data_IF_806696374662
#
_entry.id   IF_806696374662
#
_cell.length_a   1.000
_cell.length_b   1.000
_cell.length_c   1.000
_cell.angle_alpha   90.00
_cell.angle_beta   90.00
_cell.angle_gamma   90.00
#
_symmetry.space_group_name_H-M   'P 1'
#
loop_
_entity.id
_entity.type
_entity.pdbx_description
1 polymer ?
#
# COMPACT_ATOMS: atom_id res chain seq x y z
N UNK A 1 0.93 -23.25 5.08
CA UNK A 1 1.64 -22.56 5.90
C UNK A 1 1.56 -21.16 5.90
N UNK A 2 1.69 -20.27 4.79
CA UNK A 2 0.95 -18.88 4.44
C UNK A 2 -0.14 -18.97 4.71
N UNK A 3 -1.33 -19.63 4.43
CA UNK A 3 -2.45 -18.75 4.47
C UNK A 3 -3.06 -18.41 5.57
N UNK A 4 -3.26 -19.34 6.45
CA UNK A 4 -3.68 -19.19 7.62
C UNK A 4 -3.25 -18.00 8.46
N UNK A 5 -2.11 -17.79 8.16
CA UNK A 5 -1.04 -16.59 8.84
C UNK A 5 -1.38 -15.33 8.14
N UNK A 6 -1.53 -15.31 6.90
CA UNK A 6 -1.80 -14.73 6.39
C UNK A 6 -3.72 -13.92 6.61
N UNK A 7 -4.56 -14.90 6.77
CA UNK A 7 -5.50 -14.97 7.17
C UNK A 7 -5.66 -14.36 8.61
N UNK A 8 -5.06 -14.20 9.76
CA UNK A 8 -4.88 -13.78 10.80
C UNK A 8 -4.53 -12.54 10.61
N UNK A 9 -3.54 -12.55 10.16
CA UNK A 9 -2.61 -10.78 9.76
C UNK A 9 -3.34 -10.05 9.00
N UNK A 10 -4.23 -10.19 8.12
CA UNK A 10 -5.81 -9.70 7.97
C UNK A 10 -6.39 -8.83 8.63
N UNK A 11 -6.89 -9.24 9.74
CA UNK A 11 -7.19 -8.86 10.64
C UNK A 11 -7.12 -7.72 11.45
N UNK A 12 -5.95 -7.32 11.11
CA UNK A 12 -4.70 -6.76 11.86
C UNK A 12 -4.62 -5.00 10.86
N UNK A 13 -4.82 -5.67 10.17
CA UNK A 13 -4.88 -4.30 9.27
C UNK A 13 -5.81 -3.09 9.19
N UNK A 14 -7.57 -3.70 9.59
CA UNK A 14 -8.61 -2.21 10.07
C UNK A 14 -8.44 -2.13 11.72
N UNK A 15 -7.88 -2.70 12.25
CA UNK A 15 -7.12 -2.66 13.44
C UNK A 15 -5.73 -1.30 13.12
N UNK A 16 -5.47 -1.51 12.90
CA UNK A 16 -3.66 -0.61 12.22
C UNK A 16 -4.20 0.50 11.53
N UNK A 17 -5.22 0.56 10.72
CA UNK A 17 -6.21 1.91 10.35
C UNK A 17 -6.50 2.28 11.48
N UNK A 18 -7.22 2.12 12.65
CA UNK A 18 -8.04 2.21 14.06
C UNK A 18 -6.86 2.77 15.06
N UNK A 19 -6.06 2.25 14.92
CA UNK A 19 -5.10 2.59 15.96
C UNK A 19 -4.02 3.82 15.44
N UNK A 20 -3.66 3.80 14.00
CA UNK A 20 -3.00 4.22 13.09
C UNK A 20 -3.84 6.09 13.45
N UNK A 21 -5.34 5.76 13.29
CA UNK A 21 -6.45 7.29 13.25
C UNK A 21 -6.36 7.82 14.92
N UNK A 22 -6.89 6.94 15.89
CA UNK A 22 -6.66 7.32 16.81
C UNK A 22 -4.99 8.38 17.42
N UNK A 23 -4.24 7.78 16.86
CA UNK A 23 -2.94 8.33 17.72
C UNK A 23 -2.28 9.31 16.69
N UNK A 24 -2.36 9.24 15.38
CA UNK A 24 -1.84 9.83 14.36
C UNK A 24 -2.86 11.14 13.78
N UNK A 25 -4.48 10.46 13.79
CA UNK A 25 -5.28 11.14 13.17
C UNK A 25 -5.31 12.78 13.81
N UNK A 26 -5.89 12.89 14.64
CA UNK A 26 -6.01 14.48 15.33
C UNK A 26 -4.77 14.99 15.02
N UNK A 27 -3.15 14.37 14.78
CA UNK A 27 -2.39 15.45 15.17
C UNK A 27 -1.66 15.97 13.42
N UNK A 28 -2.34 14.96 12.50
CA UNK A 28 -2.47 15.26 11.12
C UNK A 28 -3.25 16.23 10.70
N UNK A 29 -4.73 15.68 11.31
CA UNK A 29 -5.41 16.86 11.16
C UNK A 29 -5.19 18.35 11.70
N UNK A 30 -4.72 18.80 12.53
CA UNK A 30 -4.45 19.40 13.48
C UNK A 30 -3.15 20.74 12.40
N UNK A 31 -2.37 20.10 11.88
CA UNK A 31 -1.27 20.32 10.98
C UNK A 31 -1.50 20.68 9.49
N UNK A 32 -2.63 20.02 9.59
CA UNK A 32 -3.20 20.66 8.12
C UNK A 32 -4.13 21.90 8.15
N UNK A 33 -5.45 21.84 8.95
CA UNK A 33 -5.58 22.65 9.08
C UNK A 33 -4.96 24.04 9.23
N UNK A 34 -3.68 23.88 9.91
CA UNK A 34 -2.75 25.11 10.06
C UNK A 34 -1.85 25.04 8.63
N UNK A 35 -2.47 24.76 7.59
CA UNK A 35 -1.64 24.87 6.24
C UNK A 35 -1.45 26.25 5.63
N UNK A 36 -0.98 26.85 5.58
CA UNK A 36 -0.89 28.06 4.45
C UNK A 36 -0.66 27.76 3.18
N UNK A 37 -0.70 29.04 1.92
CA UNK A 37 -0.35 28.52 1.07
C UNK A 37 1.41 28.27 0.64
N UNK A 38 1.41 28.71 1.05
CA UNK A 38 3.69 28.41 1.72
C UNK A 38 3.60 27.11 1.88
N UNK A 39 3.01 26.83 3.04
CA UNK A 39 3.64 25.60 3.55
C UNK A 39 3.02 24.22 2.69
N UNK A 40 2.10 24.63 1.88
CA UNK A 40 1.45 24.04 0.76
C UNK A 40 2.56 23.77 -0.27
N UNK A 41 3.32 24.51 -0.82
CA UNK A 41 4.50 24.65 -1.65
C UNK A 41 5.68 24.26 -1.13
N UNK A 42 6.20 24.45 -0.33
CA UNK A 42 7.20 23.81 0.71
C UNK A 42 7.25 21.89 0.75
N UNK A 43 5.65 22.31 0.78
CA UNK A 43 5.53 20.32 1.03
C UNK A 43 5.33 19.69 -0.22
N UNK A 44 5.12 20.26 -1.28
CA UNK A 44 4.94 20.50 -2.65
C UNK A 44 7.28 19.96 -2.97
N UNK A 45 7.72 20.93 -2.79
CA UNK A 45 9.06 20.94 -2.69
C UNK A 45 9.78 19.74 -2.20
N UNK A 46 9.05 19.38 -0.85
CA UNK A 46 9.66 18.42 -0.31
C UNK A 46 9.24 16.86 -0.70
N UNK A 47 8.51 16.67 -1.10
CA UNK A 47 7.92 15.87 -2.01
C UNK A 47 8.00 15.16 -3.04
N UNK A 48 8.90 16.17 -4.07
CA UNK A 48 9.48 15.64 -5.10
C UNK A 48 11.21 15.67 -4.90
N UNK A 49 11.61 16.43 -3.46
CA UNK A 49 13.01 16.05 -2.75
C UNK A 49 13.17 15.00 -2.48
N UNK A 50 12.21 14.16 -1.72
CA UNK A 50 11.81 13.18 -1.33
C UNK A 50 11.77 11.65 -2.21
N UNK A 51 10.74 12.18 -3.35
CA UNK A 51 10.72 10.80 -4.49
C UNK A 51 11.92 10.87 -5.07
N UNK A 52 12.77 11.95 -5.37
CA UNK A 52 13.94 11.79 -6.54
C UNK A 52 14.79 11.15 -5.54
N UNK A 53 14.79 11.14 -3.97
CA UNK A 53 15.54 10.49 -2.99
C UNK A 53 15.47 8.57 -2.54
N UNK A 54 14.18 8.81 -2.84
CA UNK A 54 13.56 7.40 -2.32
C UNK A 54 13.60 6.23 -3.67
N UNK A 55 13.08 7.11 -5.14
CA UNK A 55 12.91 5.85 -5.99
C UNK A 55 13.81 5.71 -6.95
N UNK A 56 14.24 4.50 -6.87
CA UNK A 56 15.01 4.15 -7.72
C UNK A 56 16.84 4.35 -8.05
N UNK A 57 17.63 3.49 -8.65
CA UNK A 57 18.88 3.76 -8.94
C UNK A 57 19.52 4.98 -9.92
N UNK A 58 18.41 5.82 -10.41
CA UNK A 58 18.52 7.11 -11.15
C UNK A 58 17.79 7.96 -10.79
N UNK A 59 18.27 8.63 -10.28
CA UNK A 59 17.78 10.49 -9.46
C UNK A 59 16.99 11.30 -10.27
N UNK A 60 17.88 10.67 -11.72
CA UNK A 60 17.50 11.79 -12.80
C UNK A 60 16.15 11.35 -13.86
N UNK A 61 16.04 9.97 -14.01
CA UNK A 61 15.31 9.35 -14.40
C UNK A 61 13.42 9.86 -13.63
N UNK A 62 13.51 9.44 -12.76
CA UNK A 62 12.81 9.72 -11.20
C UNK A 62 12.10 11.08 -11.21
N UNK A 63 12.88 12.17 -11.50
CA UNK A 63 12.46 13.54 -11.70
C UNK A 63 11.93 13.72 -13.37
N UNK A 64 12.64 13.40 -14.48
CA UNK A 64 12.07 13.87 -15.27
C UNK A 64 10.84 12.83 -15.87
N UNK A 65 10.62 11.73 -14.93
CA UNK A 65 9.24 10.95 -15.44
C UNK A 65 8.26 12.05 -14.37
N UNK A 66 8.70 12.45 -13.22
CA UNK A 66 7.68 13.23 -12.46
C UNK A 66 7.61 14.81 -12.74
N UNK A 67 8.53 15.34 -13.54
CA UNK A 67 8.60 16.55 -14.44
C UNK A 67 7.36 16.31 -15.67
N UNK A 68 7.40 14.98 -16.81
CA UNK A 68 6.56 15.00 -17.38
C UNK A 68 4.77 14.91 -17.31
N UNK A 69 5.21 13.78 -15.88
CA UNK A 69 3.86 13.92 -15.15
C UNK A 69 3.29 15.16 -14.84
N UNK A 70 3.94 16.13 -14.53
CA UNK A 70 3.21 17.86 -14.09
C UNK A 70 2.86 18.67 -14.95
N UNK A 71 3.65 17.51 -16.38
CA UNK A 71 3.47 18.83 -17.10
C UNK A 71 2.10 18.44 -18.37
N UNK A 72 1.48 16.93 -18.29
CA UNK A 72 0.63 16.15 -18.50
C UNK A 72 -0.46 16.68 -17.25
N UNK A 73 -0.27 16.84 -16.48
CA UNK A 73 -1.14 17.18 -15.51
C UNK A 73 -2.11 18.27 -15.72
N UNK A 74 -1.40 19.64 -16.37
CA UNK A 74 -1.80 20.62 -16.31
C UNK A 74 -2.69 21.04 -17.87
N UNK A 75 -2.64 20.15 -18.23
CA UNK A 75 -3.65 19.98 -19.86
C UNK A 75 -5.17 19.80 -19.19
N UNK A 76 -5.52 21.25 -19.65
CA UNK A 76 -7.23 21.00 -19.35
C UNK A 76 -7.88 22.64 -19.11
N UNK A 77 -8.62 22.64 -18.56
CA UNK A 77 -9.47 24.25 -17.90
C UNK A 77 -8.65 23.92 -16.62
N UNK A 78 -8.23 25.02 -16.02
CA UNK A 78 -7.41 25.22 -14.65
C UNK A 78 -8.90 25.25 -13.32
N UNK A 79 -9.16 24.42 -13.08
CA UNK A 79 -10.03 24.63 -12.19
C UNK A 79 -10.25 25.64 -10.77
N UNK A 80 -9.42 26.40 -10.93
CA UNK A 80 -8.97 27.66 -9.94
C UNK A 80 -9.42 28.83 -10.85
N UNK A 81 -8.82 29.45 -12.08
CA UNK A 81 -8.77 30.54 -13.17
C UNK A 81 -9.79 30.38 -14.14
N UNK A 82 -10.21 28.70 -14.59
CA UNK A 82 -10.99 28.75 -15.64
C UNK A 82 -9.94 28.84 -17.19
N UNK A 83 -8.70 28.93 -17.15
CA UNK A 83 -7.93 29.53 -18.30
C UNK A 83 -7.92 27.79 -18.79
N UNK A 84 -7.83 27.57 -19.91
CA UNK A 84 -7.37 26.73 -21.08
C UNK A 84 -6.18 26.46 -20.92
N UNK A 85 -5.27 25.25 -20.42
CA UNK A 85 -3.87 25.25 -20.64
C UNK A 85 -3.55 24.02 -22.05
N UNK A 86 -2.86 24.02 -22.69
CA UNK A 86 -2.14 23.19 -23.23
C UNK A 86 -2.78 22.52 -24.11
N UNK A 87 -4.16 22.97 -24.31
CA UNK A 87 -5.78 22.45 -25.12
C UNK A 87 -5.27 22.54 -26.32
N UNK A 88 -4.49 23.20 -27.28
CA UNK A 88 -4.22 23.51 -28.93
C UNK A 88 -5.32 23.76 -29.53
N UNK A 89 -6.32 24.08 -29.24
CA UNK A 89 -7.73 23.88 -29.85
C UNK A 89 -8.28 23.13 -29.88
N UNK A 90 -7.43 21.62 -29.28
CA UNK A 90 -8.80 20.48 -29.52
C UNK A 90 -9.55 20.34 -27.59
N UNK A 91 -11.13 20.03 -28.65
CA UNK A 91 -12.12 20.21 -27.40
C UNK A 91 -12.06 19.26 -26.03
N UNK A 92 -11.29 17.94 -26.90
CA UNK A 92 -11.02 17.06 -26.23
C UNK A 92 -10.36 17.30 -24.29
N UNK A 93 -9.33 17.76 -25.07
CA UNK A 93 -8.63 18.48 -24.30
C UNK A 93 -8.77 19.47 -23.08
N UNK A 94 -9.88 19.98 -23.24
CA UNK A 94 -10.00 20.63 -22.09
C UNK A 94 -10.69 20.01 -20.79
N UNK A 95 -11.44 18.76 -21.20
CA UNK A 95 -11.26 17.96 -19.85
C UNK A 95 -9.79 17.51 -19.28
N UNK A 96 -8.92 17.56 -20.09
CA UNK A 96 -7.68 17.14 -19.16
C UNK A 96 -7.55 15.76 -19.58
N UNK A 97 -6.41 15.29 -19.20
CA UNK A 97 -5.96 13.91 -19.48
C UNK A 97 -6.81 13.12 -17.93
N UNK A 98 -7.73 11.58 -18.06
CA UNK A 98 -8.19 11.61 -17.45
C UNK A 98 -6.61 10.81 -16.46
N UNK A 99 -6.80 11.20 -15.04
CA UNK A 99 -6.06 10.71 -14.12
C UNK A 99 -6.42 9.24 -13.93
N UNK A 100 -7.52 8.78 -13.59
CA UNK A 100 -7.44 7.33 -13.73
C UNK A 100 -7.47 6.34 -14.82
N UNK A 101 -7.58 6.88 -16.20
CA UNK A 101 -7.77 5.65 -17.36
C UNK A 101 -5.95 6.37 -17.11
N UNK A 102 -4.80 6.84 -16.81
CA UNK A 102 -3.25 6.79 -17.19
C UNK A 102 -3.03 6.44 -16.46
N UNK A 103 -3.22 6.25 -14.45
CA UNK A 103 -2.77 5.61 -13.66
C UNK A 103 -3.28 4.09 -14.29
N UNK A 104 -4.37 3.59 -14.14
CA UNK A 104 -4.86 2.30 -14.29
C UNK A 104 -3.79 2.24 -15.58
N UNK A 105 -4.08 2.22 -16.52
CA UNK A 105 -3.18 1.94 -17.66
C UNK A 105 -2.21 1.85 -17.25
N UNK A 106 -1.27 2.87 -17.02
CA UNK A 106 0.59 2.85 -16.92
C UNK A 106 0.36 1.53 -16.01
N UNK A 107 0.01 1.56 -14.49
CA UNK A 107 0.08 0.62 -13.69
C UNK A 107 -0.20 -1.03 -14.42
N UNK A 108 -1.35 -0.95 -14.68
CA UNK A 108 -1.29 -2.13 -15.24
C UNK A 108 -0.26 -3.11 -16.70
N UNK A 109 -0.06 -1.65 -17.36
CA UNK A 109 0.82 -1.86 -18.40
C UNK A 109 2.13 -2.21 -17.91
N UNK A 110 2.78 -1.68 -16.81
CA UNK A 110 4.05 -1.65 -16.37
C UNK A 110 4.34 -2.96 -15.50
N UNK A 111 2.40 -3.64 -14.86
CA UNK A 111 3.10 -4.64 -14.17
C UNK A 111 2.89 -6.17 -14.72
N UNK A 112 2.37 -5.86 -16.44
CA UNK A 112 2.27 -6.98 -17.18
C UNK A 112 3.78 -7.09 -18.05
N UNK A 113 4.29 -5.90 -18.16
CA UNK A 113 5.76 -6.01 -18.27
C UNK A 113 6.57 -6.76 -17.75
N UNK A 114 6.66 -5.99 -16.48
CA UNK A 114 7.35 -7.06 -15.19
C UNK A 114 6.96 -8.17 -15.48
N UNK A 115 5.97 -9.12 -15.11
CA UNK A 115 5.39 -10.24 -15.51
C UNK A 115 6.44 -11.05 -16.33
N UNK A 116 6.04 -9.91 -17.58
CA UNK A 116 6.44 -10.91 -18.82
C UNK A 116 8.32 -10.50 -18.56
N UNK A 117 8.77 -10.05 -18.52
CA UNK A 117 10.14 -9.97 -17.96
C UNK A 117 11.12 -10.75 -16.96
N UNK A 118 9.86 -10.84 -15.73
CA UNK A 118 10.77 -12.47 -15.00
C UNK A 118 10.38 -13.37 -15.75
N UNK A 119 9.25 -13.50 -16.62
CA UNK A 119 9.11 -14.92 -17.15
C UNK A 119 10.39 -15.26 -18.44
N UNK A 120 10.63 -14.38 -18.88
CA UNK A 120 11.46 -14.84 -19.73
C UNK A 120 13.07 -14.65 -19.35
N UNK A 121 13.47 -13.97 -18.17
CA UNK A 121 14.89 -13.74 -17.74
C UNK A 121 14.85 -15.23 -16.37
N UNK A 122 13.58 -16.17 -16.58
CA UNK A 122 13.48 -17.48 -15.99
C UNK A 122 13.90 -17.30 -13.99
N UNK A 123 13.34 -16.27 -13.65
CA UNK A 123 13.52 -15.95 -12.11
C UNK A 123 12.30 -16.56 -11.73
N UNK A 124 11.45 -16.72 -12.46
CA UNK A 124 9.95 -17.39 -11.40
C UNK A 124 10.57 -18.72 -11.23
N UNK A 125 11.03 -18.95 -10.11
CA UNK A 125 11.53 -20.09 -9.27
C UNK A 125 9.76 -20.32 -8.62
N UNK A 126 9.32 -21.45 -9.20
CA UNK A 126 8.69 -22.51 -8.19
C UNK A 126 9.34 -22.80 -6.84
N UNK A 127 8.61 -21.94 -5.77
CA UNK A 127 9.44 -22.68 -4.41
C UNK A 127 8.70 -23.85 -4.19
N UNK A 128 9.29 -24.94 -4.03
CA UNK A 128 8.35 -25.91 -3.07
C UNK A 128 7.36 -25.77 -1.99
N UNK A 129 5.98 -25.50 -2.48
CA UNK A 129 5.37 -25.66 -1.38
C UNK A 129 5.18 -26.47 -0.61
N UNK A 130 5.68 -26.17 0.77
CA UNK A 130 5.56 -26.97 1.88
C UNK A 130 3.86 -27.05 2.55
N UNK A 131 3.57 -28.76 2.36
CA UNK A 131 2.35 -28.32 2.74
C UNK A 131 1.86 -28.54 4.57
N UNK A 132 2.62 -27.92 4.96
CA UNK A 132 2.47 -27.91 6.15
C UNK A 132 1.62 -26.64 6.77
N UNK A 133 0.05 -26.91 7.08
CA UNK A 133 -0.01 -26.29 7.40
C UNK A 133 -0.07 -25.70 9.20
N UNK A 134 -0.13 -24.43 9.29
CA UNK A 134 -0.55 -23.83 10.79
C UNK A 134 -1.38 -24.55 11.41
N UNK A 135 -0.61 -24.88 12.75
CA UNK A 135 -1.59 -25.74 13.88
C UNK A 135 -2.05 -23.90 14.57
N UNK A 136 -3.59 -24.13 14.96
CA UNK A 136 -3.63 -23.01 15.66
C UNK A 136 -2.90 -22.53 16.82
N UNK A 137 -2.20 -23.83 17.27
CA UNK A 137 -1.20 -23.49 18.45
C UNK A 137 0.06 -22.87 18.35
N UNK A 138 0.55 -22.52 17.18
CA UNK A 138 1.80 -21.99 16.34
C UNK A 138 1.04 -20.65 16.41
N UNK A 139 0.18 -20.08 15.97
CA UNK A 139 -0.60 -18.83 16.10
C UNK A 139 -0.85 -17.92 17.62
N UNK A 140 -0.78 -18.78 18.63
CA UNK A 140 -1.25 -18.47 19.94
C UNK A 140 0.32 -18.39 20.44
N UNK A 141 1.43 -19.01 19.63
CA UNK A 141 2.76 -18.90 20.07
C UNK A 141 3.69 -17.49 19.20
N UNK A 142 2.68 -17.28 18.02
CA UNK A 142 3.52 -15.86 17.36
C UNK A 142 2.76 -14.77 17.72
N UNK A 143 1.55 -14.65 18.57
CA UNK A 143 0.88 -13.96 18.78
C UNK A 143 1.80 -12.32 19.22
N UNK A 144 2.74 -12.84 19.88
CA UNK A 144 3.40 -11.88 20.29
C UNK A 144 4.63 -10.70 19.31
N UNK A 145 4.73 -11.75 18.22
CA UNK A 145 5.62 -11.61 17.07
C UNK A 145 4.59 -10.58 16.27
N UNK A 146 3.17 -11.21 15.82
CA UNK A 146 2.14 -10.24 15.33
C UNK A 146 1.95 -9.19 16.11
N UNK A 147 1.75 -9.14 16.96
CA UNK A 147 1.24 -8.09 17.47
C UNK A 147 2.40 -7.05 17.21
N UNK A 148 3.97 -7.07 17.69
CA UNK A 148 4.81 -6.11 18.18
C UNK A 148 5.28 -5.99 16.08
N UNK A 149 5.07 -6.76 15.40
CA UNK A 149 5.45 -6.23 13.54
C UNK A 149 4.53 -5.77 13.86
N UNK A 150 2.77 -5.55 13.62
CA UNK A 150 1.83 -4.83 13.23
C UNK A 150 2.08 -3.38 13.88
N UNK A 151 2.62 -3.35 14.85
CA UNK A 151 3.28 -1.99 15.60
C UNK A 151 3.76 -0.88 14.79
N UNK A 152 4.94 -1.69 14.06
CA UNK A 152 5.97 -1.42 13.16
C UNK A 152 5.40 -1.01 11.45
N UNK A 153 4.01 -2.10 11.44
CA UNK A 153 3.54 -1.49 10.33
C UNK A 153 2.39 0.04 10.13
N UNK A 154 2.02 -0.26 11.39
CA UNK A 154 0.88 0.73 11.94
C UNK A 154 1.28 2.45 11.67
N UNK A 155 2.75 2.22 12.16
CA UNK A 155 3.43 3.84 11.75
C UNK A 155 2.90 4.35 10.65
N UNK A 156 2.26 5.48 9.97
CA UNK A 156 2.28 6.41 9.02
C UNK A 156 3.69 6.33 8.00
N UNK A 157 3.29 6.33 6.69
CA UNK A 157 4.38 6.45 5.89
C UNK A 157 5.95 5.56 5.64
N UNK A 158 5.89 4.83 6.51
CA UNK A 158 6.89 3.65 6.66
C UNK A 158 7.14 3.17 4.95
N UNK A 159 5.66 2.47 4.75
CA UNK A 159 5.24 1.58 3.52
C UNK A 159 5.73 -0.14 3.82
N UNK A 160 4.69 -0.63 3.01
CA UNK A 160 4.60 -1.71 3.16
C UNK A 160 6.00 -2.70 2.92
N UNK A 161 7.05 -2.80 1.89
CA UNK A 161 8.38 -3.09 2.22
C UNK A 161 9.68 -2.80 3.44
N UNK A 162 9.21 -1.42 3.67
CA UNK A 162 10.42 -0.93 4.69
C UNK A 162 9.62 -1.61 6.11
N UNK A 163 8.71 -1.39 6.38
CA UNK A 163 7.64 -1.68 7.76
C UNK A 163 7.84 -3.48 7.69
N UNK A 164 8.03 -4.13 6.70
CA UNK A 164 8.03 -5.87 6.77
C UNK A 164 9.62 -6.28 6.53
N UNK A 165 11.04 -4.99 6.16
CA UNK A 165 12.44 -5.18 6.36
C UNK A 165 12.45 -5.01 8.04
N UNK A 166 12.06 -3.68 8.43
CA UNK A 166 12.13 -3.46 9.19
C UNK A 166 11.91 -4.56 10.78
N UNK A 167 10.66 -5.06 10.36
CA UNK A 167 10.11 -6.42 11.21
C UNK A 167 10.67 -7.31 11.31
N UNK A 168 11.12 -7.90 10.27
CA UNK A 168 12.20 -9.28 9.84
C UNK A 168 13.34 -9.24 10.56
N UNK A 169 14.03 -7.94 10.50
CA UNK A 169 15.14 -7.24 11.40
C UNK A 169 15.27 -7.26 12.81
N UNK A 170 14.09 -6.77 13.05
CA UNK A 170 14.14 -6.52 14.54
C UNK A 170 13.30 -7.94 15.27
N UNK A 171 12.48 -8.87 14.70
CA UNK A 171 12.27 -10.38 15.29
C UNK A 171 13.79 -10.99 15.32
N UNK A 172 15.02 -10.92 13.96
CA UNK A 172 15.95 -11.65 14.01
C UNK A 172 16.74 -11.21 14.92
N UNK A 173 16.76 -10.31 15.49
CA UNK A 173 17.87 -9.23 16.68
C UNK A 173 17.16 -10.26 17.96
N UNK A 174 15.87 -10.22 18.09
CA UNK A 174 15.06 -10.55 19.38
C UNK A 174 14.78 -11.99 19.64
N UNK A 175 14.76 -13.00 18.54
CA UNK A 175 14.90 -14.33 18.43
C UNK A 175 16.91 -14.93 19.23
N UNK A 176 17.84 -13.35 19.53
CA UNK A 176 19.08 -14.01 19.59
C UNK A 176 20.16 -14.93 18.99
N UNK A 177 21.44 -15.04 18.72
CA UNK A 177 22.15 -15.60 18.03
C UNK A 177 22.27 -16.91 17.35
N UNK A 178 21.44 -17.84 18.52
CA UNK A 178 20.99 -19.19 17.93
C UNK A 178 20.14 -19.15 17.35
N UNK A 179 18.84 -19.02 17.58
CA UNK A 179 17.32 -18.96 16.80
C UNK A 179 17.75 -17.92 15.49
N UNK A 180 18.09 -16.80 15.65
CA UNK A 180 18.47 -16.15 14.14
C UNK A 180 18.94 -16.80 12.93
N UNK A 181 20.27 -18.22 13.14
CA UNK A 181 20.38 -18.71 11.94
C UNK A 181 19.52 -19.24 11.80
N UNK A 182 18.24 -19.74 11.92
CA UNK A 182 16.84 -20.13 11.35
C UNK A 182 16.23 -19.33 10.64
N UNK A 183 16.22 -17.80 10.52
CA UNK A 183 15.51 -17.27 10.03
C UNK A 183 16.07 -16.76 8.32
N UNK A 184 15.41 -17.21 7.60
CA UNK A 184 15.52 -17.35 5.97
C UNK A 184 15.59 -19.07 5.51
N UNK A 185 15.67 -20.02 6.42
CA UNK A 185 16.16 -21.44 6.20
C UNK A 185 14.38 -21.90 7.24
N UNK A 186 13.29 -21.66 7.16
CA UNK A 186 12.38 -21.53 7.37
C UNK A 186 11.75 -21.37 8.77
N UNK A 187 12.19 -20.55 9.22
CA UNK A 187 11.54 -20.07 10.82
C UNK A 187 10.26 -19.24 10.48
N UNK A 188 9.05 -19.73 11.16
CA UNK A 188 7.57 -19.01 10.88
C UNK A 188 7.63 -17.77 11.22
N UNK A 189 8.96 -17.18 12.65
CA UNK A 189 8.67 -16.01 12.59
C UNK A 189 9.38 -15.33 11.85
N UNK A 190 10.29 -15.65 10.76
CA UNK A 190 11.29 -15.03 10.22
C UNK A 190 9.70 -14.91 8.49
N UNK A 191 8.44 -15.32 8.59
CA UNK A 191 7.29 -14.87 7.98
C UNK A 191 6.43 -14.25 8.44
N UNK A 192 6.19 -14.61 9.67
CA UNK A 192 5.26 -13.67 10.72
C UNK A 192 5.48 -12.53 10.94
N UNK A 193 6.46 -11.90 10.77
CA UNK A 193 6.81 -10.63 11.39
C UNK A 193 6.85 -9.48 10.18
N UNK A 194 7.22 -10.00 8.97
CA UNK A 194 7.10 -9.60 7.59
C UNK A 194 5.96 -9.01 7.14
N UNK A 195 4.54 -10.40 7.16
CA UNK A 195 3.23 -10.41 7.11
C UNK A 195 2.84 -9.64 7.77
N UNK A 196 2.63 -9.28 8.92
CA UNK A 196 2.14 -8.85 10.34
C UNK A 196 2.36 -7.52 9.92
N UNK A 197 3.62 -7.13 9.77
CA UNK A 197 3.98 -5.49 9.27
C UNK A 197 3.47 -5.32 8.19
N UNK A 198 3.62 -6.05 6.82
CA UNK A 198 2.83 -5.90 5.41
C UNK A 198 1.50 -5.37 6.15
N UNK A 199 0.40 -5.75 6.52
CA UNK A 199 -1.11 -5.76 6.81
C UNK A 199 -1.18 -5.03 7.43
N UNK A 200 -0.37 -4.53 8.59
CA UNK A 200 -0.87 -3.44 9.67
C UNK A 200 -0.33 -2.24 8.66
N UNK A 201 0.82 -2.37 7.68
CA UNK A 201 1.40 -1.16 7.09
C UNK A 201 -0.29 -0.58 6.19
N UNK A 202 -0.75 -1.84 5.61
CA UNK A 202 -1.90 -1.49 4.94
C UNK A 202 -2.75 -0.85 5.40
N UNK A 203 -3.23 -1.02 6.66
CA UNK A 203 -3.85 0.01 7.48
C UNK A 203 -3.34 1.24 7.67
N UNK A 204 -2.76 1.48 8.57
CA UNK A 204 -1.50 2.94 8.67
C UNK A 204 -1.79 3.82 7.59
N UNK A 205 -1.14 3.21 6.08
CA UNK A 205 -0.87 4.53 5.40
C UNK A 205 -2.21 4.92 5.12
N UNK A 206 -3.38 4.21 5.67
CA UNK A 206 -4.77 4.64 4.72
C UNK A 206 -4.49 6.14 5.37
N UNK A 207 -4.79 6.26 6.52
CA UNK A 207 -4.40 7.72 7.83
C UNK A 207 -4.23 9.08 7.30
N UNK A 208 -2.67 8.50 6.63
CA UNK A 208 -2.07 10.19 5.81
C UNK A 208 -3.30 10.35 4.39
N UNK A 209 -3.92 9.44 3.77
CA UNK A 209 -4.48 9.62 2.65
C UNK A 209 -5.42 10.06 2.75
N UNK A 210 -6.21 9.20 3.55
CA UNK A 210 -7.75 9.84 4.13
C UNK A 210 -7.82 11.30 4.53
N UNK A 211 -6.65 11.60 5.41
CA UNK A 211 -6.84 13.20 6.50
C UNK A 211 -5.70 14.43 5.87
N UNK A 212 -4.64 14.10 4.97
CA UNK A 212 -4.30 14.85 4.47
C UNK A 212 -3.90 15.10 2.55
N UNK A 213 -4.57 13.66 2.17
CA UNK A 213 -4.53 13.27 0.82
C UNK A 213 -3.68 13.02 0.45
N UNK A 214 -2.57 12.59 1.10
CA UNK A 214 -1.10 12.00 0.54
C UNK A 214 -1.06 10.16 0.67
N UNK A 215 -0.68 9.78 -0.64
CA UNK A 215 -0.96 8.19 -0.34
C UNK A 215 0.21 7.75 -0.17
N UNK A 216 0.30 6.93 1.13
CA UNK A 216 1.57 6.76 1.36
C UNK A 216 2.62 5.16 0.88
N UNK A 217 1.74 4.81 -0.44
CA UNK A 217 1.69 4.09 -1.38
C UNK A 217 1.41 3.72 -2.65
N UNK A 218 1.92 3.13 -3.61
CA UNK A 218 1.30 3.56 -4.95
C UNK A 218 0.09 2.78 -5.23
N UNK A 219 -0.12 1.74 -4.37
CA UNK A 219 -1.92 1.20 -4.45
C UNK A 219 -2.91 2.19 -3.91
N UNK A 220 -2.44 2.78 -3.32
CA UNK A 220 -3.72 3.81 -2.48
C UNK A 220 -3.20 4.93 -2.98
N UNK A 221 -2.48 5.58 -4.24
CA UNK A 221 -2.54 6.95 -5.20
C UNK A 221 -3.76 6.29 -5.91
N UNK A 222 -3.71 5.16 -6.50
CA UNK A 222 -4.41 4.58 -6.94
C UNK A 222 -5.78 4.49 -6.44
N UNK A 223 -6.38 4.88 -5.91
CA UNK A 223 -7.41 5.02 -4.43
C UNK A 223 -7.73 5.81 -4.55
N UNK A 224 -6.63 7.16 -4.52
CA UNK A 224 -6.83 8.10 -3.98
C UNK A 224 -7.60 9.51 -5.40
N UNK A 225 -7.07 8.57 -6.46
CA UNK A 225 -7.69 8.93 -7.55
C UNK A 225 -9.07 8.66 -8.19
N UNK A 226 -9.16 6.98 -7.42
CA UNK A 226 -10.54 7.31 -7.66
C UNK A 226 -11.74 7.85 -7.13
N UNK A 227 -11.58 7.97 -5.32
CA UNK A 227 -11.94 9.09 -4.53
C UNK A 227 -11.95 10.25 -5.98
N UNK A 228 -11.47 11.13 -6.31
CA UNK A 228 -11.08 12.22 -6.93
C UNK A 228 -12.33 12.22 -8.05
N UNK A 229 -11.96 10.94 -8.95
CA UNK A 229 -13.22 10.91 -9.72
C UNK A 229 -14.51 10.77 -9.29
N UNK A 230 -14.73 10.09 -8.14
CA UNK A 230 -16.16 10.58 -7.26
C UNK A 230 -16.33 12.16 -6.86
N UNK A 231 -15.53 12.92 -7.35
CA UNK A 231 -15.45 14.31 -6.51
C UNK A 231 -15.49 14.55 -4.79
N UNK A 232 -14.84 13.07 -4.30
CA UNK A 232 -14.11 12.85 -3.32
C UNK A 232 -13.01 13.62 -2.90
N UNK A 233 -13.06 14.93 -2.32
CA UNK A 233 -11.01 14.66 -1.74
C UNK A 233 -10.85 14.80 -0.37
N UNK A 234 -10.03 13.79 -0.28
CA UNK A 234 -9.90 13.12 0.83
C UNK A 234 -9.00 14.81 1.39
N UNK A 235 -8.67 14.68 2.79
CA UNK A 235 -8.56 15.55 3.55
C UNK A 235 -8.98 15.72 5.25
N UNK A 236 -8.59 17.16 5.81
CA UNK A 236 -9.22 17.23 7.27
C UNK A 236 -10.84 17.63 7.50
N UNK A 237 -11.41 17.45 6.68
CA UNK A 237 -12.70 18.10 6.34
C UNK A 237 -13.30 16.69 5.72
N UNK A 238 -13.06 15.82 5.54
CA UNK A 238 -13.66 14.41 4.46
C UNK A 238 -14.23 13.34 5.77
N UNK A 239 -14.09 13.43 7.16
CA UNK A 239 -14.08 12.62 7.71
C UNK A 239 -15.34 13.59 8.52
N UNK A 240 -15.73 14.68 8.63
CA UNK A 240 -17.08 15.76 8.64
C UNK A 240 -17.92 16.35 7.76
N UNK A 241 -17.66 16.39 6.29
CA UNK A 241 -18.18 16.72 5.28
C UNK A 241 -19.07 15.78 4.71
N UNK A 242 -18.24 14.44 4.77
CA UNK A 242 -18.89 13.52 4.05
C UNK A 242 -18.42 12.26 5.26
N UNK A 243 -18.78 12.10 6.46
CA UNK A 243 -18.39 10.98 7.35
C UNK A 243 -19.13 9.83 6.60
N UNK A 244 -20.23 9.64 5.68
CA UNK A 244 -20.70 8.23 4.68
C UNK A 244 -19.79 7.71 4.31
N UNK A 245 -19.02 8.08 3.32
CA UNK A 245 -17.98 7.62 2.44
C UNK A 245 -16.55 7.40 3.17
N UNK A 246 -16.33 8.42 4.22
CA UNK A 246 -14.87 8.08 5.08
C UNK A 246 -15.49 7.20 5.72
N UNK A 247 -16.23 6.65 6.84
CA UNK A 247 -16.86 5.69 7.41
C UNK A 247 -16.87 4.22 6.60
N UNK A 248 -17.91 4.65 5.41
CA UNK A 248 -17.87 3.95 4.37
C UNK A 248 -16.81 2.79 3.74
N UNK A 249 -15.99 3.63 3.37
CA UNK A 249 -14.34 3.20 3.21
C UNK A 249 -14.03 2.34 3.77
N UNK A 250 -13.78 2.77 5.15
CA UNK A 250 -13.34 2.19 6.47
C UNK A 250 -14.50 0.62 6.49
N UNK A 251 -15.67 0.98 6.66
CA UNK A 251 -16.03 -0.52 6.77
C UNK A 251 -16.10 -1.50 5.60
N UNK A 252 -16.06 -0.60 4.36
CA UNK A 252 -15.47 -1.59 3.56
C UNK A 252 -14.28 -2.42 3.19
N UNK A 253 -13.29 -1.85 4.70
CA UNK A 253 -12.22 -2.84 4.41
C UNK A 253 -12.18 -3.82 5.09
N UNK A 254 -13.26 -3.87 6.46
CA UNK A 254 -13.32 -5.02 7.51
C UNK A 254 -14.35 -5.82 6.79
N UNK A 255 -15.36 -5.07 5.65
CA UNK A 255 -15.64 -6.33 4.73
C UNK A 255 -14.92 -6.79 4.09
N UNK A 256 -14.45 -6.35 3.25
CA UNK A 256 -13.66 -6.73 2.11
C UNK A 256 -12.45 -7.53 2.50
N UNK A 257 -12.01 -7.15 3.73
CA UNK A 257 -10.49 -8.15 4.35
C UNK A 257 -11.31 -9.57 4.82
N UNK A 258 -12.68 -9.53 5.65
CA UNK A 258 -13.57 -10.54 5.60
C UNK A 258 -13.60 -11.49 4.59
N UNK A 259 -14.06 -10.41 3.44
CA UNK A 259 -14.39 -11.35 2.28
C UNK A 259 -12.98 -12.30 1.25
N UNK A 260 -11.73 -11.41 1.62
CA UNK A 260 -10.45 -11.79 1.28
C UNK A 260 -10.25 -13.38 2.01
N UNK A 261 -10.28 -13.15 3.08
CA UNK A 261 -10.15 -14.14 3.93
C UNK A 261 -11.06 -15.62 3.31
N UNK A 262 -12.59 -15.14 3.19
CA UNK A 262 -12.98 -16.32 2.48
C UNK A 262 -12.58 -16.90 1.53
N UNK A 263 -12.17 -16.24 0.64
CA UNK A 263 -11.82 -16.26 -0.86
C UNK A 263 -10.72 -16.73 -0.67
N UNK A 264 -9.60 -16.39 -0.01
CA UNK A 264 -8.40 -17.41 0.09
C UNK A 264 -8.45 -18.31 0.77
N UNK A 265 -9.11 -18.60 1.36
CA UNK A 265 -9.12 -20.10 2.15
C UNK A 265 -9.50 -21.41 1.13
N UNK A 266 -11.02 -21.03 0.51
CA UNK A 266 -11.59 -21.82 -0.40
C UNK A 266 -10.84 -21.88 -1.92
N UNK A 267 -9.82 -20.75 -2.07
CA UNK A 267 -9.18 -21.03 -3.04
C UNK A 267 -7.77 -21.81 -3.01
N UNK A 268 -7.27 -21.72 -1.79
CA UNK A 268 -5.99 -22.34 -1.73
C UNK A 268 -6.80 -24.04 -2.20
N UNK A 269 -7.57 -24.42 -0.94
CA UNK A 269 -7.98 -25.81 -0.91
C UNK A 269 -8.41 -26.18 -2.55
N UNK A 270 -9.33 -25.85 -3.71
CA UNK A 270 -9.14 -25.36 -4.57
C UNK A 270 -8.16 -26.03 -5.52
N UNK A 271 -7.06 -25.24 -5.38
CA UNK A 271 -6.10 -25.53 -6.12
C UNK A 271 -5.34 -26.37 -5.25
N UNK A 272 -4.92 -27.01 -4.28
CA UNK A 272 -4.20 -27.86 -3.61
C UNK A 272 -5.21 -29.79 -3.91
N UNK A 273 -6.35 -29.42 -4.37
CA UNK A 273 -7.07 -30.40 -4.57
C UNK A 273 -7.06 -30.73 -6.08
N UNK A 274 -6.90 -29.60 -7.02
CA UNK A 274 -6.53 -30.11 -8.12
C UNK A 274 -4.90 -30.54 -8.69
N UNK A 275 -4.01 -30.84 -7.96
CA UNK A 275 -2.83 -31.33 -8.03
C UNK A 275 -1.75 -30.27 -9.12
N UNK A 276 -2.25 -28.89 -9.53
CA UNK A 276 -1.40 -28.12 -10.23
C UNK A 276 -0.15 -27.61 -9.28
N UNK A 277 -0.01 -27.91 -8.74
CA UNK A 277 1.65 -27.33 -7.65
C UNK A 277 2.13 -28.87 -7.92
N UNK A 278 1.77 -29.98 -8.59
CA UNK A 278 3.22 -30.96 -8.47
C UNK A 278 4.31 -30.20 -9.52
N UNK A 279 5.55 -30.53 -9.28
CA UNK A 279 6.85 -29.55 -9.73
C UNK A 279 6.92 -30.41 -10.87
N UNK A 280 7.03 -29.19 -12.04
CA UNK A 280 7.35 -29.68 -13.41
C UNK A 280 8.39 -30.12 -13.34
N UNK A 281 8.54 -31.44 -13.18
CA UNK A 281 10.15 -32.12 -13.39
C UNK A 281 11.61 -32.06 -13.89
#
# INVERSE_FOLDING_TARGET
>A
MVVLLFAYAELYEPLGFIISAILFGPLLASVAVGFSPANYVALMVFAFASLTSLVGKSTVKTLLGALIWLMLATIGIDANTGVPRFTFGIPDLLAGIDFLIVVVGLFGMAELLHLVEQQVKGTLKSLPVDKSFVQAADIIKLRWTILRSSFIGVLPGTGASVASAVAYGTEKRLAGPEEAKSFGTGNIRGLAAPEAANNAAAGGAMVPMLTLGIPGSGTRAILLGALLMFNVQPGPLLFTQKPEIAWGLVASMYIGNVALLVINLQWVDWFNNRRLLEPIG
#
